data_IF_322988538660
#
_entry.id   IF_322988538660
#
_cell.length_a   1.000
_cell.length_b   1.000
_cell.length_c   1.000
_cell.angle_alpha   90.00
_cell.angle_beta   90.00
_cell.angle_gamma   90.00
#
_symmetry.space_group_name_H-M   'P 1'
#
loop_
_entity.id
_entity.type
_entity.pdbx_description
1 polymer ?
#
# COMPACT_ATOMS: atom_id res chain seq x y z
N UNK A 1 13.40 -14.11 6.08
CA UNK A 1 13.93 -13.06 5.61
C UNK A 1 13.64 -11.86 6.69
N UNK A 2 12.51 -11.08 6.95
CA UNK A 2 12.50 -9.92 7.68
C UNK A 2 13.53 -9.71 8.74
N UNK A 3 13.70 -10.91 9.86
CA UNK A 3 14.52 -11.01 11.22
C UNK A 3 16.14 -10.65 10.29
N UNK A 4 16.63 -11.52 9.51
CA UNK A 4 17.94 -11.56 8.79
C UNK A 4 18.12 -10.20 8.68
N UNK A 5 17.22 -9.79 7.68
CA UNK A 5 17.67 -8.28 7.34
C UNK A 5 17.51 -7.09 8.66
N UNK A 6 16.49 -7.51 9.40
CA UNK A 6 16.95 -6.28 10.41
C UNK A 6 18.27 -7.11 11.62
N UNK A 7 18.51 -7.95 11.77
CA UNK A 7 20.03 -8.07 12.04
C UNK A 7 21.18 -7.72 11.10
N UNK A 8 20.85 -7.75 10.11
CA UNK A 8 21.90 -7.28 9.20
C UNK A 8 22.25 -5.43 8.94
N UNK A 9 20.84 -4.64 9.88
CA UNK A 9 21.22 -3.59 10.38
C UNK A 9 20.25 -2.66 9.12
N UNK A 10 19.38 -3.06 8.22
CA UNK A 10 18.47 -2.16 7.43
C UNK A 10 17.87 -0.86 8.57
N UNK A 11 17.45 -0.37 7.72
CA UNK A 11 16.85 0.89 8.34
C UNK A 11 15.11 0.55 8.82
N UNK A 12 14.71 0.01 7.42
CA UNK A 12 13.24 -0.40 7.51
C UNK A 12 12.81 -2.04 6.42
N UNK A 13 11.75 -2.47 6.39
CA UNK A 13 11.60 -3.51 5.77
C UNK A 13 10.47 -3.52 5.18
N UNK A 14 10.32 -3.27 3.24
CA UNK A 14 9.10 -3.45 2.72
C UNK A 14 8.57 -4.60 2.75
N UNK A 15 7.04 -4.72 2.85
CA UNK A 15 5.87 -5.89 2.77
C UNK A 15 5.11 -5.94 1.88
N UNK A 16 5.88 -6.60 0.29
CA UNK A 16 4.71 -6.63 -0.82
C UNK A 16 3.41 -7.61 -0.42
N UNK A 17 2.55 -7.27 -1.02
CA UNK A 17 1.48 -8.86 -1.25
C UNK A 17 1.80 -9.91 -0.10
N UNK A 18 2.11 -9.37 1.14
CA UNK A 18 1.82 -10.33 2.18
C UNK A 18 0.95 -10.56 2.91
N UNK A 19 0.20 -11.64 3.58
CA UNK A 19 -1.06 -11.63 4.05
C UNK A 19 -0.84 -10.76 5.38
N UNK A 20 -2.23 -10.32 5.45
CA UNK A 20 -2.58 -9.18 6.34
C UNK A 20 -1.80 -9.11 8.21
N UNK A 21 -2.09 -11.08 8.23
CA UNK A 21 -1.86 -11.33 9.35
C UNK A 21 -0.88 -11.73 9.73
N UNK A 22 0.23 -12.06 8.71
CA UNK A 22 1.58 -12.79 8.71
C UNK A 22 2.20 -11.34 8.67
N UNK A 23 1.91 -10.08 7.80
CA UNK A 23 2.52 -8.89 7.92
C UNK A 23 2.30 -8.22 9.26
N UNK A 24 1.06 -8.21 10.00
CA UNK A 24 0.92 -7.74 11.37
C UNK A 24 2.34 -8.83 12.56
N UNK A 25 2.56 -10.12 12.07
CA UNK A 25 3.41 -11.13 12.83
C UNK A 25 4.84 -10.20 12.84
N UNK A 26 5.14 -10.29 11.68
CA UNK A 26 6.22 -9.67 10.97
C UNK A 26 6.67 -8.57 11.61
N UNK A 27 5.47 -7.28 11.47
CA UNK A 27 6.09 -5.89 11.95
C UNK A 27 6.10 -6.26 13.45
N UNK A 28 5.16 -7.07 14.37
CA UNK A 28 5.09 -6.89 15.49
C UNK A 28 6.59 -7.78 16.27
N UNK A 29 7.68 -8.46 15.26
CA UNK A 29 8.81 -9.42 15.64
C UNK A 29 10.06 -9.13 15.34
N UNK A 30 10.39 -7.48 14.82
CA UNK A 30 11.39 -6.96 14.00
C UNK A 30 11.48 -5.55 14.93
N UNK A 31 12.63 -5.02 15.31
CA UNK A 31 12.66 -3.86 15.91
C UNK A 31 12.48 -2.42 15.01
N UNK A 32 12.80 -3.06 13.77
CA UNK A 32 12.61 -2.11 12.37
C UNK A 32 11.20 -2.25 11.90
N UNK A 33 10.84 0.00 11.36
CA UNK A 33 9.61 -0.21 10.58
C UNK A 33 9.40 -0.87 9.66
N UNK A 34 8.14 -1.32 9.58
CA UNK A 34 8.10 -2.38 7.93
C UNK A 34 6.85 -1.58 7.59
N UNK A 35 6.82 -1.01 5.84
CA UNK A 35 6.24 -0.27 4.87
C UNK A 35 5.18 -1.54 4.12
N UNK A 36 4.07 -1.28 4.22
CA UNK A 36 3.19 -2.45 3.34
C UNK A 36 2.62 -1.76 2.17
N UNK A 37 2.36 -2.26 0.94
CA UNK A 37 1.92 -2.42 0.19
C UNK A 37 1.15 -3.77 -0.35
N UNK A 38 -0.17 -4.01 0.06
CA UNK A 38 -0.71 -5.06 -0.53
C UNK A 38 -0.56 -6.21 1.07
N UNK A 39 -0.41 -5.43 2.09
CA UNK A 39 0.65 -5.82 3.51
C UNK A 39 -0.41 -5.86 4.65
N UNK A 40 -1.80 -5.12 4.42
CA UNK A 40 -2.89 -4.71 5.45
C UNK A 40 -2.34 -3.66 6.12
N UNK A 41 -3.15 -2.95 7.04
CA UNK A 41 -2.99 -1.66 8.25
C UNK A 41 -2.01 -1.69 9.08
N UNK A 42 -1.81 -3.40 9.74
CA UNK A 42 -0.54 -3.06 10.45
C UNK A 42 0.64 -3.49 10.21
N UNK A 43 1.29 -2.62 9.29
CA UNK A 43 2.63 -2.24 9.08
C UNK A 43 2.72 -0.92 9.60
N UNK A 44 4.34 -0.74 9.90
CA UNK A 44 4.82 0.86 10.55
C UNK A 44 4.36 1.48 9.76
N UNK A 45 3.88 1.94 8.43
CA UNK A 45 3.33 2.59 7.45
C UNK A 45 3.29 1.99 6.09
N UNK A 46 2.61 3.15 4.90
CA UNK A 46 2.44 2.27 3.84
C UNK A 46 3.30 3.13 2.69
N UNK A 47 2.61 2.46 1.19
CA UNK A 47 3.41 2.62 -0.28
C UNK A 47 2.06 2.45 -0.87
N UNK A 48 2.46 3.63 -1.71
CA UNK A 48 1.39 3.21 -2.98
C UNK A 48 2.35 3.79 -4.30
N UNK A 49 1.86 3.63 -5.57
CA UNK A 49 2.70 3.89 -6.62
C UNK A 49 1.52 4.79 -7.06
N UNK A 50 2.41 6.01 -7.37
CA UNK A 50 1.73 7.82 -7.42
C UNK A 50 0.60 7.31 -8.58
N UNK A 51 1.02 6.41 -9.70
CA UNK A 51 -0.31 5.70 -10.64
C UNK A 51 -1.60 5.64 -10.17
N UNK A 52 -0.92 4.62 -9.62
CA UNK A 52 -2.27 4.12 -8.34
C UNK A 52 -3.38 4.62 -7.78
N UNK A 53 -2.47 5.76 -7.13
CA UNK A 53 -3.28 6.98 -5.64
C UNK A 53 -3.93 7.62 -7.01
N UNK A 54 -3.64 7.54 -7.98
CA UNK A 54 -4.18 8.73 -8.80
C UNK A 54 -5.08 8.08 -9.65
N UNK A 55 -5.43 6.44 -9.92
CA UNK A 55 -6.16 5.96 -10.57
C UNK A 55 -5.69 5.65 -12.12
N UNK A 56 -4.56 5.89 -12.43
CA UNK A 56 -3.73 6.00 -13.85
C UNK A 56 -3.27 4.32 -14.06
N UNK A 57 -4.32 3.88 -14.85
CA UNK A 57 -4.14 2.60 -15.60
C UNK A 57 -3.82 2.89 -16.95
N UNK A 58 -3.10 1.62 -17.18
CA UNK A 58 -2.55 1.45 -18.61
C UNK A 58 -3.04 -0.27 -18.54
N UNK A 59 -3.21 -0.39 -19.51
CA UNK A 59 -3.34 -2.53 -19.70
C UNK A 59 -2.72 -2.67 -21.36
N UNK A 60 -2.81 -4.22 -21.39
CA UNK A 60 -2.29 -4.81 -22.72
C UNK A 60 -2.83 -3.89 -23.89
N UNK A 61 -2.47 -3.64 -25.37
CA UNK A 61 -2.51 -2.96 -26.13
C UNK A 61 -3.95 -3.57 -26.89
N UNK A 62 -4.88 -4.64 -26.71
CA UNK A 62 -5.68 -5.68 -26.50
C UNK A 62 -6.86 -5.47 -25.96
N UNK A 63 -6.88 -4.71 -24.86
CA UNK A 63 -7.45 -4.53 -23.95
C UNK A 63 -8.14 -2.74 -23.97
N UNK A 64 -9.90 -2.79 -24.15
CA UNK A 64 -10.63 -1.28 -24.10
C UNK A 64 -9.70 -0.62 -22.73
N UNK A 65 -9.63 0.85 -23.33
CA UNK A 65 -9.06 1.73 -21.76
C UNK A 65 -10.50 1.38 -20.46
N UNK A 66 -11.63 1.11 -20.52
CA UNK A 66 -12.98 0.53 -19.54
C UNK A 66 -12.63 -0.03 -19.13
N UNK A 67 -12.04 -1.31 -19.36
CA UNK A 67 -11.10 -2.89 -18.75
C UNK A 67 -10.05 -2.71 -18.13
N UNK A 68 -9.39 -1.58 -17.77
CA UNK A 68 -8.17 -1.58 -17.04
C UNK A 68 -8.28 -1.82 -15.37
N UNK A 69 -8.00 -2.57 -14.89
CA UNK A 69 -8.09 -3.30 -13.26
C UNK A 69 -7.23 -2.46 -12.72
N UNK A 70 -7.63 -1.51 -11.77
CA UNK A 70 -6.36 -1.14 -10.26
C UNK A 70 -6.34 -2.70 -9.51
N UNK A 71 -5.23 -2.94 -9.22
CA UNK A 71 -4.33 -4.01 -8.05
C UNK A 71 -5.52 -3.53 -6.71
N UNK A 72 -5.43 -5.04 -6.34
CA UNK A 72 -6.59 -5.15 -5.29
C UNK A 72 -6.23 -4.16 -4.16
N UNK A 73 -5.22 -4.21 -4.26
CA UNK A 73 -3.86 -2.88 -3.04
C UNK A 73 -4.38 -1.85 -3.13
N UNK A 74 -4.76 -0.75 -4.09
CA UNK A 74 -5.04 0.14 -4.78
C UNK A 74 -5.96 0.24 -4.25
N UNK A 75 -6.22 2.38 -3.46
CA UNK A 75 -7.45 2.90 -3.39
C UNK A 75 -7.07 4.07 -4.59
N UNK A 76 -7.90 4.55 -5.62
CA UNK A 76 -7.81 5.81 -6.37
C UNK A 76 -8.39 6.76 -5.17
N UNK A 77 -7.75 7.54 -5.56
CA UNK A 77 -7.67 8.69 -4.11
C UNK A 77 -8.08 10.38 -4.87
N UNK A 78 -7.88 10.53 -6.11
CA UNK A 78 -8.12 11.20 -7.09
C UNK A 78 -9.84 11.37 -6.97
N UNK A 79 -10.14 10.24 -7.05
CA UNK A 79 -12.11 10.05 -7.81
C UNK A 79 -12.73 10.60 -6.84
N UNK A 80 -12.17 10.56 -5.53
CA UNK A 80 -12.78 11.21 -4.06
C UNK A 80 -12.28 12.88 -4.12
N UNK A 81 -11.57 13.50 -5.01
CA UNK A 81 -11.09 15.14 -4.83
C UNK A 81 -11.55 15.79 -5.83
N UNK A 82 -10.99 15.05 -6.70
CA UNK A 82 -10.46 15.54 -8.05
C UNK A 82 -9.33 16.47 -8.23
N UNK A 83 -8.99 16.39 -7.45
CA UNK A 83 -7.62 17.71 -6.74
C UNK A 83 -6.04 16.55 -6.57
N UNK A 84 -5.00 16.77 -7.17
CA UNK A 84 -4.17 16.13 -7.07
C UNK A 84 -3.46 16.59 -5.96
N UNK A 85 -3.27 17.34 -5.42
CA UNK A 85 -2.52 17.60 -3.83
C UNK A 85 -3.89 17.46 -2.68
N UNK A 86 -5.04 17.49 -3.09
CA UNK A 86 -6.04 16.63 -2.03
C UNK A 86 -5.89 15.64 -2.30
N UNK A 87 -5.98 14.49 -2.61
CA UNK A 87 -5.77 13.32 -3.93
C UNK A 87 -4.77 12.85 -2.13
N UNK A 88 -3.48 13.59 -2.58
CA UNK A 88 -2.16 13.13 -1.67
C UNK A 88 -2.44 12.93 -0.42
N UNK A 89 -3.15 14.49 0.53
CA UNK A 89 -3.65 14.90 1.13
C UNK A 89 -4.10 13.79 1.97
N UNK A 90 -5.00 13.55 1.62
CA UNK A 90 -5.89 11.90 1.48
C UNK A 90 -5.83 11.06 1.92
N UNK A 91 -4.60 10.70 0.88
CA UNK A 91 -4.13 8.97 0.74
C UNK A 91 -3.38 9.28 2.49
N UNK A 92 -2.27 10.62 2.96
CA UNK A 92 -1.56 10.81 3.97
C UNK A 92 -2.90 10.55 5.23
N UNK A 93 -3.41 11.21 5.14
CA UNK A 93 -4.20 11.39 6.67
C UNK A 93 -4.56 9.48 6.37
N UNK A 94 -5.43 9.07 5.91
CA UNK A 94 -5.84 7.34 5.43
C UNK A 94 -4.82 6.69 5.79
N UNK A 95 -3.89 6.58 5.87
CA UNK A 95 -2.62 6.09 6.30
C UNK A 95 -2.40 6.33 7.69
N UNK A 96 -2.17 7.17 8.04
CA UNK A 96 -2.11 8.09 10.19
C UNK A 96 -3.15 7.60 10.50
N UNK A 97 -4.43 7.70 10.14
CA UNK A 97 -6.06 7.40 10.55
C UNK A 97 -6.18 5.64 10.65
N UNK A 98 -5.26 5.04 10.00
CA UNK A 98 -5.46 3.55 9.70
C UNK A 98 -6.95 3.78 8.99
N UNK A 99 -7.65 4.24 8.02
CA UNK A 99 -8.35 4.11 7.52
C UNK A 99 -7.62 3.15 6.00
N UNK A 100 -6.50 3.81 5.73
CA UNK A 100 -6.48 2.87 4.76
C UNK A 100 -4.94 1.93 4.89
N UNK A 101 -4.56 0.74 4.56
CA UNK A 101 -5.45 0.10 3.43
C UNK A 101 -6.33 -0.44 4.54
N UNK A 102 -7.72 -0.42 3.81
CA UNK A 102 -8.32 -0.86 4.03
C UNK A 102 -8.88 -2.75 4.10
N UNK A 103 -9.98 -3.82 4.63
CA UNK A 103 -10.23 -5.25 4.43
C UNK A 103 -9.71 -5.62 3.02
N UNK A 104 -10.80 -5.14 2.63
CA UNK A 104 -10.57 -5.03 0.55
C UNK A 104 -9.22 -5.16 -0.31
N UNK A 105 -8.53 -3.97 0.47
CA UNK A 105 -7.14 -3.64 -0.35
C UNK A 105 -5.98 -5.00 0.35
N UNK A 106 -6.52 -5.41 1.33
CA UNK A 106 -5.21 -6.15 2.08
C UNK A 106 -5.39 -8.14 1.13
N UNK A 107 -4.36 -8.38 0.94
CA UNK A 107 -4.37 -10.16 0.95
C UNK A 107 -4.51 -10.72 2.77
#
# INVERSE_FOLDING_TARGET
DATAMSNAGVCMVLLEMVPAALAKQVTTSIAIPTIGIGAGVDCSGQVLVIQDLLGIYNGSAHKKPSEYKAPRFAKNFLCETNNIQQAVTHYVQAVKNKTFPAAEHSY
#
